data_IF_044747240507
#
_entry.id   IF_044747240507
#
_cell.length_a   1.000
_cell.length_b   1.000
_cell.length_c   1.000
_cell.angle_alpha   90.00
_cell.angle_beta   90.00
_cell.angle_gamma   90.00
#
_symmetry.space_group_name_H-M   'P 1'
#
loop_
_entity.id
_entity.type
_entity.pdbx_description
1 polymer ?
#
# COMPACT_ATOMS: atom_id res chain seq x y z
N UNK A 1 -10.90 -3.23 15.82
CA UNK A 1 -11.85 -2.89 15.38
C UNK A 1 -12.28 -4.41 14.73
N UNK A 2 -13.42 -4.91 15.20
CA UNK A 2 -14.69 -5.70 14.32
C UNK A 2 -14.09 -6.54 13.73
N UNK A 3 -13.55 -7.80 14.28
CA UNK A 3 -13.51 -9.36 14.21
C UNK A 3 -14.52 -10.00 13.05
N UNK A 4 -16.25 -9.82 13.03
CA UNK A 4 -16.94 -9.98 12.34
C UNK A 4 -16.62 -9.00 10.65
N UNK A 5 -16.37 -8.01 10.55
CA UNK A 5 -16.13 -7.30 9.23
C UNK A 5 -14.92 -7.66 8.80
N UNK A 6 -13.80 -8.10 9.23
CA UNK A 6 -12.94 -8.92 8.67
C UNK A 6 -12.96 -10.22 8.11
N UNK A 7 -14.13 -10.93 9.27
CA UNK A 7 -14.57 -12.53 9.08
C UNK A 7 -15.02 -12.83 7.90
N UNK A 8 -15.97 -11.73 7.08
CA UNK A 8 -16.95 -11.22 6.06
C UNK A 8 -15.72 -10.70 4.45
N UNK A 9 -14.69 -10.12 5.28
CA UNK A 9 -13.78 -10.18 3.84
C UNK A 9 -12.68 -11.21 3.97
N UNK A 10 -12.40 -12.24 4.96
CA UNK A 10 -11.71 -13.34 4.81
C UNK A 10 -12.61 -14.52 4.12
N UNK A 11 -13.77 -14.29 4.42
CA UNK A 11 -15.06 -15.41 3.72
C UNK A 11 -15.00 -15.14 2.42
N UNK A 12 -15.09 -13.97 2.22
CA UNK A 12 -15.61 -13.19 0.81
C UNK A 12 -14.00 -13.93 -0.49
N UNK A 13 -12.99 -13.14 0.30
CA UNK A 13 -12.07 -13.04 -0.46
C UNK A 13 -11.80 -14.73 -0.63
N UNK A 14 -11.89 -16.10 0.13
CA UNK A 14 -11.72 -17.57 -0.06
C UNK A 14 -13.08 -17.94 -1.08
N UNK A 15 -14.24 -17.47 -0.83
CA UNK A 15 -15.10 -17.55 -2.03
C UNK A 15 -14.56 -17.38 -3.63
N UNK A 16 -14.10 -15.78 -3.46
CA UNK A 16 -13.90 -15.36 -4.67
C UNK A 16 -12.69 -15.95 -5.40
N UNK A 17 -11.82 -16.71 -4.49
CA UNK A 17 -10.56 -17.51 -5.11
C UNK A 17 -11.26 -18.65 -5.72
N UNK A 18 -11.94 -19.20 -4.87
CA UNK A 18 -12.15 -20.98 -5.00
C UNK A 18 -13.14 -21.15 -6.24
N UNK A 19 -14.47 -20.02 -6.15
CA UNK A 19 -15.58 -20.23 -6.92
C UNK A 19 -15.25 -18.72 -7.93
N UNK A 20 -14.48 -18.30 -7.88
CA UNK A 20 -14.73 -16.45 -8.81
C UNK A 20 -15.69 -15.77 -8.31
N UNK A 21 -15.28 -14.83 -8.83
CA UNK A 21 -16.42 -13.26 -8.17
C UNK A 21 -17.69 -13.37 -8.16
N UNK A 22 -17.45 -13.85 -9.90
CA UNK A 22 -19.03 -13.67 -10.50
C UNK A 22 -19.88 -14.51 -10.04
N UNK A 23 -19.59 -15.46 -9.74
CA UNK A 23 -20.10 -16.91 -9.51
C UNK A 23 -20.65 -17.05 -8.16
N UNK A 24 -19.56 -16.19 -7.20
CA UNK A 24 -20.07 -16.53 -5.49
C UNK A 24 -21.62 -15.11 -5.57
N UNK A 25 -22.33 -15.47 -5.06
CA UNK A 25 -23.36 -14.86 -4.45
C UNK A 25 -23.18 -13.78 -2.93
N UNK A 26 -23.86 -12.85 -2.81
CA UNK A 26 -24.15 -12.31 -1.27
C UNK A 26 -24.36 -13.37 -0.51
N UNK A 27 -25.59 -14.42 -1.21
CA UNK A 27 -26.42 -15.27 0.38
C UNK A 27 -25.04 -16.51 0.72
N UNK A 28 -23.71 -17.24 -0.68
CA UNK A 28 -23.20 -17.88 -0.11
C UNK A 28 -22.53 -17.19 0.71
N UNK A 29 -21.49 -15.52 1.00
CA UNK A 29 -21.11 -14.71 1.80
C UNK A 29 -21.50 -14.60 3.04
N UNK A 30 -22.91 -14.47 3.23
CA UNK A 30 -23.58 -15.01 4.32
C UNK A 30 -23.87 -16.42 5.55
N UNK A 31 -23.67 -17.24 4.13
CA UNK A 31 -23.96 -18.81 4.99
C UNK A 31 -22.54 -18.81 5.17
N UNK A 32 -21.66 -17.84 4.77
CA UNK A 32 -20.29 -19.08 4.77
C UNK A 32 -19.58 -17.69 6.12
N UNK A 33 -19.81 -16.80 5.92
CA UNK A 33 -19.58 -15.96 7.23
C UNK A 33 -20.25 -16.00 8.56
N UNK A 34 -21.58 -16.15 8.62
CA UNK A 34 -22.64 -16.48 9.70
C UNK A 34 -22.90 -15.40 9.99
N UNK A 35 -23.29 -14.33 9.05
CA UNK A 35 -23.90 -13.45 9.31
C UNK A 35 -25.20 -12.87 9.08
N UNK A 36 -25.98 -11.95 9.42
CA UNK A 36 -26.93 -12.09 8.81
C UNK A 36 -26.88 -10.77 7.44
N UNK A 37 -27.77 -11.08 6.76
CA UNK A 37 -28.28 -9.57 5.55
C UNK A 37 -27.63 -8.23 5.71
N UNK A 38 -28.65 -8.13 6.76
CA UNK A 38 -28.67 -6.39 7.31
C UNK A 38 -27.58 -6.14 8.14
N UNK A 39 -26.73 -7.31 9.08
CA UNK A 39 -25.13 -7.16 9.17
C UNK A 39 -24.31 -6.56 7.73
N UNK A 40 -24.67 -7.62 7.02
CA UNK A 40 -23.60 -7.47 5.71
C UNK A 40 -23.48 -5.53 4.81
N UNK A 41 -25.14 -4.98 4.79
CA UNK A 41 -25.18 -4.44 4.32
C UNK A 41 -24.95 -2.63 5.53
N UNK A 42 -25.09 -2.85 6.80
CA UNK A 42 -24.17 -2.13 6.93
C UNK A 42 -22.69 -2.04 7.10
N UNK A 43 -22.11 -3.09 6.99
CA UNK A 43 -20.72 -3.33 6.73
C UNK A 43 -19.79 -2.87 4.93
N UNK A 44 -20.94 -3.38 3.94
CA UNK A 44 -20.44 -3.46 2.46
C UNK A 44 -22.29 -3.10 1.91
N UNK A 45 -22.16 -1.75 1.54
CA UNK A 45 -22.89 -1.71 -0.01
C UNK A 45 -23.46 -2.61 -0.78
N UNK A 46 -22.20 -3.18 -1.56
CA UNK A 46 -22.44 -3.96 -2.24
C UNK A 46 -21.64 -5.23 -2.58
N UNK A 47 -21.64 -6.43 -3.29
CA UNK A 47 -20.09 -7.26 -3.76
C UNK A 47 -19.42 -6.15 -4.10
N UNK A 48 -19.28 -5.36 -5.05
CA UNK A 48 -18.28 -4.63 -5.47
C UNK A 48 -17.47 -4.36 -4.38
N UNK A 49 -17.78 -3.48 -3.20
CA UNK A 49 -17.32 -2.88 -2.43
C UNK A 49 -16.78 -3.57 -1.19
N UNK A 50 -17.19 -4.80 -1.26
CA UNK A 50 -16.75 -5.99 -0.74
C UNK A 50 -15.38 -6.39 -1.32
N UNK A 51 -15.28 -6.32 -3.04
CA UNK A 51 -14.53 -6.63 -3.54
C UNK A 51 -13.25 -5.95 -3.19
N UNK A 52 -13.60 -4.64 -3.23
CA UNK A 52 -12.43 -2.94 -3.17
C UNK A 52 -12.22 -3.58 -1.43
N UNK A 53 -12.85 -3.78 -0.89
CA UNK A 53 -12.02 -4.10 0.68
C UNK A 53 -11.40 -4.86 0.90
N UNK A 54 -11.57 -6.21 0.11
CA UNK A 54 -10.43 -6.88 0.13
C UNK A 54 -8.92 -6.37 0.02
N UNK A 55 -8.94 -5.52 -1.47
CA UNK A 55 -7.53 -4.94 -2.18
C UNK A 55 -7.24 -4.13 -1.01
N UNK A 56 -8.40 -3.17 -0.37
CA UNK A 56 -7.66 -2.66 0.41
C UNK A 56 -7.34 -2.87 1.46
N UNK A 57 -7.41 -4.52 2.13
CA UNK A 57 -6.92 -5.10 3.30
C UNK A 57 -5.50 -5.28 3.52
N UNK A 58 -5.55 -6.18 2.05
CA UNK A 58 -3.94 -6.34 1.56
C UNK A 58 -2.89 -5.00 1.19
N UNK A 59 -3.53 -4.26 0.44
CA UNK A 59 -2.94 -2.98 0.28
C UNK A 59 -2.23 -2.40 1.71
N UNK A 60 -3.02 -2.27 2.91
CA UNK A 60 -2.99 -1.75 4.35
C UNK A 60 -1.83 -2.89 5.04
N UNK A 61 -1.94 -4.06 4.71
CA UNK A 61 -1.25 -5.27 5.34
C UNK A 61 0.19 -5.19 4.66
N UNK A 62 0.60 -4.78 3.26
CA UNK A 62 1.82 -4.93 2.46
C UNK A 62 2.13 -3.72 2.99
N UNK A 63 1.39 -2.78 3.25
CA UNK A 63 2.59 -0.48 3.43
C UNK A 63 2.65 -1.34 4.81
N UNK A 64 2.19 -1.25 6.14
CA UNK A 64 2.50 -2.07 7.11
C UNK A 64 3.66 -2.75 7.21
N UNK A 65 3.67 -3.74 6.56
CA UNK A 65 4.68 -4.49 7.17
C UNK A 65 6.66 -3.93 6.16
N UNK A 66 5.93 -3.47 4.78
CA UNK A 66 7.22 -2.45 4.35
C UNK A 66 7.23 -1.54 5.14
N UNK A 67 6.63 -0.68 5.84
CA UNK A 67 6.98 0.01 6.72
C UNK A 67 8.07 0.30 8.00
N UNK A 68 7.57 -1.11 8.59
CA UNK A 68 8.46 -1.72 9.81
C UNK A 68 9.73 -2.26 8.76
N UNK A 69 10.25 -2.37 7.93
CA UNK A 69 11.41 -2.94 7.11
C UNK A 69 12.49 -1.94 7.25
N UNK A 70 11.56 -0.70 7.03
CA UNK A 70 12.25 1.18 7.00
C UNK A 70 12.59 1.30 8.58
N UNK A 71 12.23 0.81 9.77
CA UNK A 71 12.13 1.56 11.20
C UNK A 71 14.13 1.26 11.69
N UNK A 72 14.23 2.29 11.50
CA UNK A 72 16.29 2.43 12.38
C UNK A 72 16.65 1.66 10.98
N UNK A 73 16.57 1.82 9.54
CA UNK A 73 17.27 1.67 8.69
C UNK A 73 17.58 2.67 7.85
N UNK A 74 17.98 3.36 6.46
CA UNK A 74 18.76 4.22 5.86
C UNK A 74 17.49 3.84 4.74
N UNK A 75 16.48 4.83 4.01
CA UNK A 75 16.05 4.64 3.00
C UNK A 75 16.50 4.56 1.32
N UNK A 76 17.49 5.05 1.85
CA UNK A 76 18.49 5.14 0.46
C UNK A 76 18.77 3.40 0.39
N UNK A 77 19.33 2.57 1.07
CA UNK A 77 19.53 1.36 1.17
C UNK A 77 18.81 0.48 -0.01
N UNK A 78 19.03 0.27 -0.78
CA UNK A 78 18.96 -0.74 -1.89
C UNK A 78 18.12 -2.01 -1.52
N UNK A 79 19.16 -2.52 -0.64
CA UNK A 79 18.88 -3.94 0.57
C UNK A 79 17.17 -4.09 1.17
N UNK A 80 16.84 -2.95 1.64
CA UNK A 80 15.88 -2.38 1.76
C UNK A 80 15.05 -2.70 1.20
N UNK A 81 14.92 -1.66 0.01
CA UNK A 81 14.02 -2.04 -1.35
C UNK A 81 13.88 -3.43 -1.76
N UNK A 82 14.35 -4.23 -1.80
CA UNK A 82 14.80 -5.67 -2.47
C UNK A 82 13.80 -6.85 -1.40
N UNK A 83 13.91 -6.45 -0.15
CA UNK A 83 13.24 -6.93 1.09
C UNK A 83 11.42 -6.61 0.85
N UNK A 84 11.73 -5.63 0.53
CA UNK A 84 10.20 -4.79 0.39
C UNK A 84 9.41 -5.17 -0.59
N UNK A 85 10.25 -5.55 -1.58
CA UNK A 85 9.50 -6.54 -2.91
C UNK A 85 9.30 -7.96 -2.73
N UNK A 86 10.26 -8.07 -2.32
CA UNK A 86 10.24 -9.77 -2.08
C UNK A 86 9.02 -9.87 -1.17
N UNK A 87 8.95 -9.14 -0.02
CA UNK A 87 7.80 -9.55 0.76
C UNK A 87 6.30 -9.19 0.16
N UNK A 88 6.59 -8.04 -0.84
CA UNK A 88 5.04 -7.70 -1.71
C UNK A 88 4.92 -8.96 -2.57
N UNK A 89 5.73 -9.61 -3.29
CA UNK A 89 6.04 -10.47 -4.03
C UNK A 89 4.91 -11.97 -3.37
N UNK A 90 5.48 -12.10 -2.29
CA UNK A 90 5.47 -13.34 -1.53
C UNK A 90 3.84 -13.13 -0.96
N UNK A 91 3.35 -11.96 -0.65
CA UNK A 91 2.03 -11.56 -0.30
C UNK A 91 0.87 -11.74 -1.56
N UNK A 92 1.38 -11.60 -2.47
CA UNK A 92 0.66 -11.31 -3.77
C UNK A 92 0.40 -12.75 -4.29
N UNK A 93 1.66 -13.63 -3.68
CA UNK A 93 1.33 -15.07 -4.47
C UNK A 93 0.27 -15.54 -3.21
N UNK A 94 0.63 -15.76 -1.84
CA UNK A 94 -0.49 -15.88 -0.82
C UNK A 94 -1.93 -15.62 -1.04
N UNK A 95 -2.10 -14.44 -1.57
CA UNK A 95 -3.42 -13.18 -1.38
C UNK A 95 -3.73 -13.72 -3.04
N UNK A 96 -3.40 -14.68 -4.02
CA UNK A 96 -3.82 -14.84 -5.36
C UNK A 96 -4.61 -13.67 -5.87
N UNK A 97 -4.65 -12.55 -5.46
CA UNK A 97 -5.23 -11.13 -6.06
C UNK A 97 -5.54 -11.35 -7.90
N UNK A 98 -4.02 -12.34 -8.14
CA UNK A 98 -4.13 -11.56 -9.76
C UNK A 98 -4.85 -12.16 -10.39
N UNK A 99 -5.77 -13.22 -9.79
CA UNK A 99 -6.52 -14.44 -10.25
C UNK A 99 -7.92 -13.20 -10.83
N UNK A 100 -7.95 -12.69 -9.40
CA UNK A 100 -9.29 -11.88 -9.43
C UNK A 100 -9.34 -10.98 -10.38
N UNK A 101 -7.63 -9.88 -10.21
CA UNK A 101 -7.69 -8.93 -11.20
C UNK A 101 -8.27 -9.45 -12.68
N UNK A 102 -7.24 -10.46 -12.72
CA UNK A 102 -7.69 -10.67 -14.94
C UNK A 102 -9.55 -11.14 -14.99
N UNK A 103 -9.90 -11.66 -13.74
CA UNK A 103 -11.49 -12.24 -13.61
C UNK A 103 -12.09 -10.58 -14.22
N UNK A 104 -11.93 -9.22 -12.83
CA UNK A 104 -12.43 -8.43 -13.09
C UNK A 104 -12.00 -7.72 -14.94
N UNK A 105 -10.90 -7.79 -15.23
CA UNK A 105 -10.70 -7.13 -16.27
C UNK A 105 -11.27 -7.72 -17.52
N UNK A 106 -11.39 -9.04 -17.74
CA UNK A 106 -12.88 -9.48 -18.91
C UNK A 106 -14.07 -9.49 -18.47
N UNK A 107 -14.66 -8.75 -17.14
CA UNK A 107 -15.70 -8.64 -16.98
C UNK A 107 -16.81 -7.03 -17.21
N UNK A 108 -18.07 -6.74 -17.25
CA UNK A 108 -18.50 -5.79 -17.76
C UNK A 108 -18.62 -4.90 -16.27
N UNK A 109 -18.13 -5.01 -15.37
CA UNK A 109 -18.09 -4.11 -14.29
C UNK A 109 -16.86 -3.20 -14.28
N UNK A 110 -17.06 -1.99 -15.38
CA UNK A 110 -16.22 -0.58 -15.24
C UNK A 110 -16.32 -0.05 -13.82
N UNK A 111 -16.78 -0.59 -13.29
CA UNK A 111 -16.17 0.38 -11.77
C UNK A 111 -15.10 -0.67 -10.95
N UNK A 112 -15.14 -1.52 -11.11
CA UNK A 112 -14.15 -2.66 -10.47
C UNK A 112 -13.22 -2.54 -11.87
N UNK A 113 -13.31 -2.33 -12.72
CA UNK A 113 -11.93 -2.06 -13.70
C UNK A 113 -11.01 -0.61 -13.28
N UNK A 114 -12.55 0.06 -13.10
CA UNK A 114 -11.38 1.30 -12.66
C UNK A 114 -10.46 1.36 -11.71
N UNK A 115 -11.25 0.47 -10.43
CA UNK A 115 -10.55 0.34 -9.43
C UNK A 115 -8.67 -0.08 -9.01
N UNK A 116 -9.10 -1.32 -10.52
CA UNK A 116 -8.09 -2.49 -10.43
C UNK A 116 -6.96 -1.33 -11.28
N UNK A 117 -7.17 -0.57 -12.55
CA UNK A 117 -6.56 -0.10 -12.96
C UNK A 117 -5.90 1.08 -12.40
N UNK A 118 -6.40 1.83 -11.18
CA UNK A 118 -6.14 2.18 -10.19
C UNK A 118 -5.24 1.76 -9.04
N UNK A 119 -4.96 0.92 -8.78
CA UNK A 119 -4.15 -0.39 -8.11
C UNK A 119 -3.16 -0.56 -8.53
N UNK A 120 -2.87 -0.61 -9.65
CA UNK A 120 -1.16 -0.47 -10.47
C UNK A 120 -0.66 0.51 -10.08
N UNK A 121 -1.34 2.27 -10.43
CA UNK A 121 -1.15 2.85 -10.12
C UNK A 121 -0.41 2.84 -9.00
N UNK A 122 -1.23 3.00 -7.95
CA UNK A 122 -0.79 2.69 -6.40
C UNK A 122 0.48 2.16 -6.36
N UNK A 123 0.98 0.92 -7.18
CA UNK A 123 2.11 0.47 -6.80
C UNK A 123 2.88 0.89 -7.72
N UNK A 124 2.90 1.56 -9.03
CA UNK A 124 4.02 2.65 -9.67
C UNK A 124 4.26 3.92 -8.68
N UNK A 125 3.64 4.24 -8.45
CA UNK A 125 3.99 5.54 -6.94
C UNK A 125 4.63 5.27 -5.58
N UNK A 126 4.46 4.65 -5.19
CA UNK A 126 5.31 3.61 -4.15
C UNK A 126 6.52 3.53 -4.35
N UNK A 127 7.07 2.53 -5.75
CA UNK A 127 8.75 2.10 -6.26
C UNK A 127 8.77 3.31 -6.23
N UNK A 128 8.44 4.52 -7.36
CA UNK A 128 9.11 6.14 -7.38
C UNK A 128 8.89 6.78 -6.24
N UNK A 129 8.39 6.52 -5.52
CA UNK A 129 8.59 7.24 -3.75
C UNK A 129 10.46 6.26 -3.62
N UNK A 130 10.10 5.51 -3.48
CA UNK A 130 11.25 4.32 -3.35
C UNK A 130 12.77 4.73 -4.11
N UNK A 131 12.40 4.92 -5.55
CA UNK A 131 13.43 5.53 -6.53
C UNK A 131 13.82 6.61 -6.27
N UNK A 132 13.37 7.82 -5.81
CA UNK A 132 13.67 9.14 -5.29
C UNK A 132 14.56 8.76 -3.49
N UNK A 133 14.19 7.97 -2.48
CA UNK A 133 15.27 7.60 -1.41
C UNK A 133 16.30 7.05 -1.92
N UNK A 134 16.04 6.25 -3.36
CA UNK A 134 17.65 5.52 -3.47
C UNK A 134 18.78 6.16 -4.06
N UNK A 135 17.82 6.93 -5.64
CA UNK A 135 18.66 7.68 -6.44
C UNK A 135 18.54 9.03 -6.11
N UNK A 136 18.28 9.61 -5.37
CA UNK A 136 18.21 11.26 -4.82
C UNK A 136 17.10 11.73 -5.81
N UNK A 137 16.97 13.26 -5.46
CA UNK A 137 16.14 14.25 -5.71
C UNK A 137 16.84 14.71 -7.04
N UNK A 138 17.96 14.35 -7.48
CA UNK A 138 19.11 15.04 -8.70
C UNK A 138 18.55 14.23 -9.86
N UNK A 139 17.91 13.28 -9.51
CA UNK A 139 17.50 12.45 -10.35
C UNK A 139 15.87 12.06 -11.10
N UNK A 140 15.46 12.69 -10.25
CA UNK A 140 14.11 12.33 -10.30
C UNK A 140 13.62 12.72 -11.67
N UNK A 141 13.52 13.77 -12.24
CA UNK A 141 13.11 13.73 -13.73
C UNK A 141 13.18 12.55 -14.18
N UNK A 142 13.64 11.68 -14.23
CA UNK A 142 13.52 10.37 -15.14
C UNK A 142 13.36 8.90 -14.69
N UNK A 143 12.96 8.76 -12.89
CA UNK A 143 12.66 8.40 -12.15
C UNK A 143 11.62 7.33 -12.61
N UNK A 144 10.26 7.99 -13.08
CA UNK A 144 9.18 7.72 -13.60
C UNK A 144 9.30 6.74 -14.35
N UNK A 145 10.26 6.94 -15.79
CA UNK A 145 10.26 6.12 -16.76
C UNK A 145 10.48 4.68 -16.56
N UNK A 146 12.11 4.98 -15.29
CA UNK A 146 12.82 4.25 -14.89
C UNK A 146 11.77 2.84 -14.35
N UNK A 147 10.65 3.24 -13.26
CA UNK A 147 9.99 2.88 -12.06
C UNK A 147 9.10 2.06 -12.95
N UNK A 148 8.46 2.37 -14.11
CA UNK A 148 7.93 1.59 -15.43
C UNK A 148 8.27 0.94 -16.02
N UNK A 149 9.40 0.80 -16.55
CA UNK A 149 10.79 -0.32 -17.34
C UNK A 149 10.79 -1.73 -16.19
N UNK A 150 11.49 -0.68 -14.83
CA UNK A 150 11.18 -2.04 -13.97
C UNK A 150 10.54 -2.52 -13.01
N UNK A 151 9.27 -2.06 -12.86
CA UNK A 151 7.73 -2.99 -12.94
C UNK A 151 7.97 -4.26 -14.41
N UNK A 152 7.94 -3.38 -15.48
CA UNK A 152 8.04 -4.38 -16.78
C UNK A 152 8.41 -5.49 -16.61
N UNK A 153 9.99 -5.16 -16.28
CA UNK A 153 11.25 -6.44 -16.24
C UNK A 153 11.02 -7.02 -15.41
N UNK A 154 10.47 -6.79 -13.97
CA UNK A 154 10.01 -7.65 -12.78
C UNK A 154 9.16 -8.63 -13.53
N UNK A 155 7.91 -8.00 -14.00
CA UNK A 155 6.31 -8.73 -14.51
C UNK A 155 6.67 -10.02 -15.08
N UNK A 156 7.36 -9.61 -16.58
CA UNK A 156 7.54 -10.65 -17.33
C UNK A 156 8.72 -11.13 -17.69
N UNK A 157 9.87 -11.20 -16.62
CA UNK A 157 10.71 -12.03 -15.59
C UNK A 157 9.78 -12.67 -14.97
N UNK A 158 9.62 -12.82 -13.94
CA UNK A 158 8.61 -13.20 -13.57
C UNK A 158 7.51 -14.66 -14.09
N UNK A 159 6.82 -14.00 -14.96
CA UNK A 159 5.85 -14.65 -15.80
C UNK A 159 6.58 -15.61 -16.75
N UNK A 160 7.81 -15.34 -17.40
CA UNK A 160 8.48 -16.15 -18.32
C UNK A 160 9.42 -17.16 -17.69
N UNK A 161 10.08 -16.89 -16.33
CA UNK A 161 10.66 -17.72 -15.57
C UNK A 161 9.91 -18.87 -15.09
N UNK A 162 8.51 -19.02 -14.67
CA UNK A 162 8.03 -19.52 -14.41
C UNK A 162 7.13 -20.87 -15.27
N UNK A 163 7.22 -20.28 -16.63
CA UNK A 163 7.12 -20.93 -17.94
C UNK A 163 8.20 -21.83 -18.13
N UNK A 164 9.17 -21.42 -18.06
CA UNK A 164 10.45 -21.83 -18.23
C UNK A 164 11.05 -23.19 -17.63
N UNK A 165 10.72 -22.54 -16.22
CA UNK A 165 10.97 -23.38 -14.99
C UNK A 165 10.00 -24.15 -14.14
N UNK A 166 9.17 -24.44 -14.24
CA UNK A 166 7.82 -25.06 -13.62
C UNK A 166 8.16 -25.21 -11.94
N UNK A 167 9.78 -25.46 -11.29
CA UNK A 167 10.45 -25.37 -10.21
C UNK A 167 10.53 -24.24 -9.74
N UNK A 168 10.20 -23.50 -10.40
CA UNK A 168 10.61 -22.32 -10.06
C UNK A 168 11.79 -21.65 -10.18
N UNK A 169 12.07 -20.05 -10.67
CA UNK A 169 13.46 -19.38 -10.11
C UNK A 169 12.79 -18.67 -8.58
N UNK A 170 13.61 -18.80 -7.66
CA UNK A 170 13.44 -17.73 -6.46
C UNK A 170 12.90 -16.39 -6.69
N UNK A 171 11.87 -16.09 -6.60
CA UNK A 171 11.26 -14.30 -6.52
C UNK A 171 12.93 -13.56 -6.26
N UNK A 172 13.83 -14.04 -5.55
CA UNK A 172 14.73 -12.39 -5.01
C UNK A 172 16.04 -12.90 -6.18
N UNK A 173 16.02 -13.88 -6.68
CA UNK A 173 17.01 -13.93 -7.94
C UNK A 173 16.46 -12.51 -9.20
N UNK A 174 15.46 -12.84 -9.53
CA UNK A 174 14.54 -12.08 -10.69
C UNK A 174 15.10 -10.29 -9.83
N UNK A 175 14.37 -10.07 -8.77
CA UNK A 175 13.76 -9.05 -8.22
C UNK A 175 16.13 -8.57 -7.80
N UNK A 176 16.79 -9.02 -7.75
CA UNK A 176 18.27 -8.69 -7.54
C UNK A 176 18.81 -8.76 -9.06
N UNK A 177 18.56 -9.38 -10.05
CA UNK A 177 18.76 -9.43 -11.81
C UNK A 177 18.07 -8.38 -12.35
N UNK A 178 16.93 -7.75 -12.04
CA UNK A 178 16.32 -6.63 -12.49
C UNK A 178 16.67 -5.24 -11.74
N UNK A 179 17.06 -5.14 -10.47
CA UNK A 179 17.46 -4.27 -9.49
C UNK A 179 18.90 -3.88 -10.12
N UNK A 180 20.24 -4.61 -10.42
CA UNK A 180 20.99 -4.69 -10.85
C UNK A 180 20.84 -3.84 -12.61
N UNK A 181 19.70 -4.49 -13.12
CA UNK A 181 20.10 -3.63 -14.39
C UNK A 181 19.36 -1.77 -14.24
N UNK A 182 18.48 -1.96 -13.72
CA UNK A 182 17.86 -0.59 -13.15
C UNK A 182 18.62 0.48 -12.82
N UNK A 183 19.62 0.20 -11.58
CA UNK A 183 20.81 1.18 -11.11
C UNK A 183 21.64 1.36 -11.80
N UNK A 184 22.46 0.68 -13.22
CA UNK A 184 22.85 1.32 -14.41
C UNK A 184 22.29 2.02 -15.15
N UNK A 185 20.76 1.52 -15.83
CA UNK A 185 19.29 2.56 -17.17
C UNK A 185 19.63 3.94 -16.13
N UNK A 186 19.09 4.13 -14.74
CA UNK A 186 18.91 5.40 -13.81
C UNK A 186 19.91 6.16 -14.06
N UNK A 187 21.50 5.41 -13.90
CA UNK A 187 22.54 6.68 -14.34
C UNK A 187 22.94 7.03 -15.84
N UNK A 188 22.60 6.11 -16.33
CA UNK A 188 22.37 6.29 -18.19
C UNK A 188 21.53 7.14 -18.20
N UNK A 189 20.34 7.45 -17.96
CA UNK A 189 19.65 8.14 -18.34
C UNK A 189 19.61 9.24 -17.74
N UNK A 190 20.46 9.59 -16.81
CA UNK A 190 20.38 10.88 -16.00
C UNK A 190 21.74 11.48 -16.71
N UNK A 191 22.29 10.79 -17.20
CA UNK A 191 23.64 11.21 -18.40
C UNK A 191 23.20 11.97 -19.43
N UNK A 192 22.61 11.09 -20.30
CA UNK A 192 22.30 11.39 -21.71
C UNK A 192 21.05 12.45 -21.21
N UNK A 193 20.12 12.62 -20.46
CA UNK A 193 18.91 13.22 -20.25
C UNK A 193 17.85 12.71 -21.00
N UNK A 194 17.57 11.71 -21.18
CA UNK A 194 16.84 11.07 -22.00
C UNK A 194 15.18 11.14 -21.44
N UNK A 195 14.18 11.29 -21.71
CA UNK A 195 12.66 11.19 -20.40
C UNK A 195 11.55 11.12 -21.46
N UNK A 196 10.98 10.24 -21.35
CA UNK A 196 10.11 10.23 -22.52
C UNK A 196 8.79 10.48 -21.65
N UNK A 197 8.48 9.97 -20.18
CA UNK A 197 7.40 10.98 -19.59
C UNK A 197 7.47 11.49 -18.49
N UNK A 198 6.85 12.78 -18.45
CA UNK A 198 6.82 13.72 -17.50
C UNK A 198 6.62 13.29 -16.38
N UNK A 199 7.00 12.94 -15.03
CA UNK A 199 7.01 12.78 -13.83
C UNK A 199 5.38 13.75 -13.00
N UNK A 200 5.50 15.13 -13.93
CA UNK A 200 4.19 15.75 -13.26
C UNK A 200 2.71 14.93 -14.26
N UNK A 201 3.21 13.92 -14.82
CA UNK A 201 1.91 13.53 -15.40
C UNK A 201 1.25 12.59 -14.39
N UNK A 202 2.17 11.96 -12.89
CA UNK A 202 1.60 10.86 -11.79
C UNK A 202 0.72 12.31 -11.35
N UNK A 203 0.59 13.34 -11.16
CA UNK A 203 -0.33 14.17 -10.17
C UNK A 203 -1.68 14.18 -11.09
N UNK A 204 -1.66 13.86 -12.38
CA UNK A 204 -2.29 13.45 -13.55
C UNK A 204 -3.38 12.31 -13.44
N UNK A 205 -2.49 11.48 -13.44
CA UNK A 205 -2.87 9.76 -13.66
C UNK A 205 -3.41 9.24 -12.31
N UNK A 206 -2.78 9.55 -11.25
CA UNK A 206 -3.08 9.86 -9.79
C UNK A 206 -4.22 11.02 -9.50
N UNK A 207 -5.16 11.11 -10.46
CA UNK A 207 -6.34 11.76 -9.87
C UNK A 207 -6.59 11.51 -8.50
N UNK A 208 -6.51 12.59 -7.67
CA UNK A 208 -7.16 12.70 -5.90
C UNK A 208 -7.79 11.47 -6.15
N UNK A 209 -7.08 10.20 -5.34
CA UNK A 209 -8.29 8.97 -5.58
C UNK A 209 -9.36 9.74 -4.80
N UNK A 210 -10.41 9.70 -5.59
CA UNK A 210 -12.35 10.27 -4.83
C UNK A 210 -11.94 9.37 -3.04
N UNK A 211 -11.55 9.44 -2.16
CA UNK A 211 -11.57 10.53 -2.00
C UNK A 211 -10.30 11.23 -1.13
N UNK A 212 -9.91 12.54 -1.26
CA UNK A 212 -8.69 13.41 -1.07
C UNK A 212 -7.48 13.03 -1.06
N UNK A 213 -6.45 13.82 -0.89
CA UNK A 213 -5.02 13.66 -0.45
C UNK A 213 -4.07 12.81 -1.42
N UNK A 214 -3.15 13.69 -1.77
CA UNK A 214 -2.07 13.59 -2.56
C UNK A 214 -0.86 14.00 -1.45
N UNK A 215 -0.53 15.26 -1.68
CA UNK A 215 0.23 16.27 -0.95
C UNK A 215 0.09 15.54 0.43
N UNK A 216 -0.91 15.67 1.23
CA UNK A 216 -0.74 15.40 2.46
C UNK A 216 -0.67 13.87 2.82
N UNK A 217 -1.21 13.19 1.85
CA UNK A 217 -0.76 11.68 2.03
C UNK A 217 0.67 11.38 2.05
N UNK A 218 1.48 11.78 1.24
CA UNK A 218 2.95 11.46 1.09
C UNK A 218 3.50 12.40 2.50
N UNK A 219 3.17 13.46 2.84
CA UNK A 219 3.56 13.67 3.95
C UNK A 219 3.42 13.12 5.26
N UNK A 220 2.02 12.69 5.48
CA UNK A 220 1.60 11.71 6.77
C UNK A 220 2.26 10.28 6.30
N UNK A 221 2.63 9.77 5.11
CA UNK A 221 3.35 8.76 5.56
C UNK A 221 4.59 8.75 5.49
N UNK A 222 5.24 10.14 5.31
CA UNK A 222 7.02 10.36 5.81
C UNK A 222 6.87 10.82 7.57
N UNK A 223 5.79 11.57 8.07
CA UNK A 223 6.06 11.90 9.29
C UNK A 223 5.37 10.93 10.37
N UNK A 224 4.66 9.86 9.36
CA UNK A 224 4.24 8.25 10.32
C UNK A 224 5.74 7.78 10.75
N UNK A 225 6.46 7.46 9.23
CA UNK A 225 7.70 6.86 9.37
C UNK A 225 8.40 7.24 10.25
N UNK A 226 8.31 8.76 10.07
CA UNK A 226 9.60 9.08 11.27
C UNK A 226 9.12 9.27 12.36
N UNK A 227 7.85 9.49 13.17
CA UNK A 227 7.43 9.39 14.45
C UNK A 227 7.67 7.93 14.45
N UNK A 228 7.36 7.04 13.95
CA UNK A 228 7.03 5.38 14.54
C UNK A 228 8.73 5.25 14.65
N UNK A 229 9.76 5.57 14.01
CA UNK A 229 11.17 5.66 14.13
C UNK A 229 11.65 6.57 15.70
N UNK A 230 10.87 7.49 15.46
CA UNK A 230 11.12 8.86 17.18
C UNK A 230 10.76 7.49 18.50
N UNK A 231 9.53 6.87 17.73
CA UNK A 231 8.78 6.06 19.13
C UNK A 231 9.37 5.00 19.45
N UNK A 232 10.04 4.34 18.35
CA UNK A 232 11.42 3.12 19.01
C UNK A 232 12.28 3.44 19.64
N UNK A 233 12.79 4.72 19.25
CA UNK A 233 13.78 5.08 20.23
C UNK A 233 13.90 5.96 21.35
N UNK A 234 12.52 6.83 21.85
CA UNK A 234 12.60 7.15 22.42
C UNK A 234 12.17 6.57 23.86
N UNK A 235 10.66 5.21 23.76
CA UNK A 235 10.23 4.27 24.78
C UNK A 235 10.77 3.68 24.78
N UNK A 236 11.09 3.19 26.22
CA UNK A 236 11.92 1.95 26.45
C UNK A 236 10.79 0.63 26.83
N UNK A 237 10.05 0.91 27.28
CA UNK A 237 8.71 -0.46 27.67
C UNK A 237 8.24 -0.46 26.02
N UNK A 238 8.21 -1.63 25.93
CA UNK A 238 7.88 -2.76 24.66
C UNK A 238 6.74 -2.51 24.80
N UNK A 239 5.51 -2.43 25.85
CA UNK A 239 4.24 -2.10 25.88
C UNK A 239 3.76 -1.28 25.10
N UNK A 240 4.09 -0.07 26.06
CA UNK A 240 3.96 1.33 24.99
C UNK A 240 4.10 1.83 24.17
N UNK A 241 5.66 1.42 23.60
CA UNK A 241 6.20 1.57 22.41
C UNK A 241 4.37 0.74 21.10
N UNK A 242 4.21 -0.19 21.78
CA UNK A 242 3.51 -1.15 20.79
C UNK A 242 2.04 -0.38 20.96
N UNK A 243 1.88 0.60 21.71
CA UNK A 243 0.54 0.90 22.28
C UNK A 243 0.44 2.02 21.19
N UNK A 244 1.95 2.94 21.61
CA UNK A 244 1.78 3.91 20.49
C UNK A 244 1.70 3.79 19.12
N UNK A 245 2.55 2.84 18.38
CA UNK A 245 2.39 2.47 17.11
C UNK A 245 1.06 2.33 16.81
N UNK A 246 0.46 1.05 17.69
CA UNK A 246 -0.97 0.71 17.27
C UNK A 246 -1.75 2.26 17.20
N UNK A 247 -1.74 3.35 17.67
CA UNK A 247 -2.49 4.60 17.84
C UNK A 247 -2.03 5.30 16.08
N UNK A 248 -0.67 5.12 16.63
CA UNK A 248 -0.08 6.55 14.90
C UNK A 248 -0.57 4.92 13.67
N UNK A 249 -0.35 3.79 13.72
CA UNK A 249 -1.39 3.17 12.82
C UNK A 249 -2.89 3.16 12.47
N UNK A 250 -3.10 3.35 13.67
CA UNK A 250 -4.88 4.06 13.05
C UNK A 250 -5.20 5.14 12.67
N UNK A 251 -5.05 6.30 12.75
CA UNK A 251 -4.76 7.69 12.72
C UNK A 251 -4.51 7.27 10.90
N UNK A 252 -3.52 7.09 10.70
CA UNK A 252 -2.92 7.04 9.35
C UNK A 252 -4.00 6.22 8.48
N UNK A 253 -3.95 5.09 8.91
CA UNK A 253 -5.18 3.99 8.40
C UNK A 253 -6.53 4.37 7.99
N UNK A 254 -7.30 5.46 9.20
CA UNK A 254 -8.45 6.37 8.96
C UNK A 254 -8.43 7.35 7.94
N UNK A 255 -7.24 8.35 8.21
CA UNK A 255 -6.50 8.84 7.19
C UNK A 255 -6.94 8.73 5.43
N UNK A 256 -6.12 7.20 5.30
CA UNK A 256 -6.18 6.92 4.45
C UNK A 256 -7.16 6.13 3.94
N UNK A 257 -8.25 5.27 4.59
CA UNK A 257 -8.85 4.75 4.06
C UNK A 257 -10.52 4.57 3.80
N UNK A 258 -10.67 5.94 5.00
CA UNK A 258 -11.79 6.61 5.32
C UNK A 258 -12.01 7.93 4.28
N UNK A 259 -13.82 7.37 3.32
CA UNK A 259 -13.74 8.70 2.60
C UNK A 259 -14.37 10.31 3.52
N UNK A 260 -14.56 9.86 4.72
CA UNK A 260 -15.16 10.87 5.60
C UNK A 260 -14.51 10.07 7.08
N UNK A 261 -13.61 10.43 7.50
CA UNK A 261 -12.45 10.44 8.90
C UNK A 261 -12.97 10.66 9.83
N UNK A 262 -13.36 10.23 11.06
CA UNK A 262 -13.99 10.23 11.89
C UNK A 262 -12.97 11.36 12.81
N UNK A 263 -12.93 12.89 12.64
CA UNK A 263 -12.05 13.75 13.26
C UNK A 263 -12.21 13.66 14.83
N UNK A 264 -12.89 13.73 15.53
CA UNK A 264 -12.86 13.24 16.55
C UNK A 264 -12.29 12.36 17.34
N UNK A 265 -12.24 11.15 16.31
CA UNK A 265 -11.45 9.99 17.08
C UNK A 265 -10.11 10.30 16.94
N UNK A 266 -10.00 10.80 15.81
CA UNK A 266 -8.37 10.83 14.96
C UNK A 266 -7.76 12.00 16.15
N UNK A 267 -8.64 13.33 16.72
CA UNK A 267 -7.95 13.88 17.89
C UNK A 267 -7.88 13.54 19.32
N UNK A 268 -8.94 12.28 19.78
CA UNK A 268 -8.94 11.52 20.85
C UNK A 268 -7.48 10.58 20.85
N UNK A 269 -7.49 10.01 19.90
CA UNK A 269 -6.05 9.18 19.63
C UNK A 269 -4.69 9.87 19.77
N UNK A 270 -4.68 11.28 19.03
CA UNK A 270 -3.69 11.71 18.96
C UNK A 270 -3.76 12.83 20.44
N UNK A 271 -4.81 13.48 20.84
CA UNK A 271 -4.54 13.48 22.83
C UNK A 271 -3.77 12.49 23.55
N UNK A 272 -4.21 11.32 23.06
CA UNK A 272 -3.67 9.86 23.70
C UNK A 272 -2.16 9.84 23.60
N UNK A 273 -1.89 10.20 22.51
CA UNK A 273 -0.30 10.18 22.10
C UNK A 273 0.54 11.05 22.91
N UNK A 274 0.16 12.28 22.35
CA UNK A 274 0.77 13.56 23.16
C UNK A 274 0.43 13.62 24.49
N UNK A 275 -0.64 13.01 25.47
CA UNK A 275 -0.39 12.84 26.45
C UNK A 275 0.45 11.83 27.20
N UNK A 276 0.41 10.31 26.81
CA UNK A 276 0.55 9.50 27.34
C UNK A 276 1.88 8.79 26.90
N UNK A 277 2.39 8.91 25.54
CA UNK A 277 3.67 8.30 24.65
C UNK A 277 4.44 9.11 24.30
N UNK A 278 4.46 10.30 23.88
CA UNK A 278 5.13 10.33 22.64
C UNK A 278 5.21 12.05 23.22
N UNK A 279 4.89 13.00 24.65
CA UNK A 279 5.22 14.41 24.47
C UNK A 279 6.54 15.16 24.70
N UNK A 280 7.51 14.77 24.22
CA UNK A 280 8.88 15.04 24.24
C UNK A 280 9.65 14.51 22.38
N UNK A 281 8.83 14.16 22.00
CA UNK A 281 8.90 13.40 20.58
C UNK A 281 8.37 14.35 19.88
N UNK A 282 9.78 15.39 18.98
CA UNK A 282 9.63 16.25 18.04
C UNK A 282 8.87 16.21 16.81
N UNK A 283 8.90 14.98 16.52
CA UNK A 283 8.42 13.93 15.21
C UNK A 283 6.70 14.19 15.47
N UNK A 284 6.52 14.19 16.27
CA UNK A 284 4.87 14.05 16.79
C UNK A 284 3.98 15.76 16.05
N UNK A 285 5.11 16.60 16.17
CA UNK A 285 4.16 17.53 15.81
C UNK A 285 4.41 18.02 14.01
N UNK A 286 5.29 17.55 13.16
CA UNK A 286 5.33 17.52 11.95
C UNK A 286 4.09 16.29 11.63
N UNK A 287 4.22 15.02 12.53
CA UNK A 287 2.36 14.50 12.00
C UNK A 287 1.26 14.88 12.20
N UNK A 288 0.77 15.85 13.27
CA UNK A 288 0.13 16.71 13.48
C UNK A 288 -0.37 17.53 12.43
N UNK A 289 0.43 18.68 12.08
CA UNK A 289 0.57 19.14 10.78
C UNK A 289 0.36 18.53 9.83
N UNK A 290 0.65 17.27 9.35
CA UNK A 290 0.27 16.31 8.55
C UNK A 290 -1.06 16.04 8.59
N UNK A 291 -1.66 15.71 9.69
CA UNK A 291 -2.84 15.06 9.77
C UNK A 291 -4.01 16.62 9.64
N UNK A 292 -4.15 17.81 9.99
CA UNK A 292 -4.49 18.73 9.67
C UNK A 292 -4.91 18.90 8.28
N UNK A 293 -3.44 19.20 7.67
CA UNK A 293 -3.38 18.88 6.30
C UNK A 293 -4.23 18.09 5.50
N UNK A 294 -4.82 16.91 5.92
CA UNK A 294 -5.41 15.93 5.64
C UNK A 294 -6.71 15.90 5.99
N UNK A 295 -7.35 16.74 6.83
CA UNK A 295 -8.86 16.72 7.49
C UNK A 295 -9.53 18.32 6.76
N UNK A 296 -8.57 18.98 6.79
CA UNK A 296 -8.55 20.76 6.41
C UNK A 296 -9.27 20.88 4.59
N UNK A 297 -9.35 19.34 4.00
CA UNK A 297 -9.68 19.20 2.58
C UNK A 297 -10.99 18.76 2.42
#
# INVERSE_FOLDING_TARGET
MNNRRQNVIDTAHKLFIDKGYQATSIQDILDGSGISKGTFYNYFPSKGELFIAIFRSFYTKIRHEREKLLIGQDSADIEIFIRQLELQLMVNKQSKLLILIEEVRVSNDEELKQFINKTLLLSLRWMYNRFIDIFGESKKPYLLDSVIIFHSMMTHMSHFSYRANPAGTPDIQIIRYCMNRIVHLVNEVAESGEQIIDPELMDTWFPKFTNQLDACHNDLLHSTTELKKAINKAIPCDEDRRRAIELVDFIQDELMQSDKPREFLIESLLATLKTGYASQIQALETFEESIHSCLSR
#
